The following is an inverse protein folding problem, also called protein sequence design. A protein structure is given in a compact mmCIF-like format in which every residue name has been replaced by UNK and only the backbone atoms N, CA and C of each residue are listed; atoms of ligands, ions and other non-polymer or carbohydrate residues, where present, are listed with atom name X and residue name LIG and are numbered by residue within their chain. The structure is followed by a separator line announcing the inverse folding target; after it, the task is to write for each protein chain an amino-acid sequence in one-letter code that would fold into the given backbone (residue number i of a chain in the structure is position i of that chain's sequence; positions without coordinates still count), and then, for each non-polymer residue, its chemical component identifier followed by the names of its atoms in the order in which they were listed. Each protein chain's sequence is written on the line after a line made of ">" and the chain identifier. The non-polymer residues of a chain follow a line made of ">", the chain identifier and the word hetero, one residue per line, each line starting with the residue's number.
data_IF_406523471262
#
_entry.id   IF_406523471262
#
_cell.length_a   1.000
_cell.length_b   1.000
_cell.length_c   1.000
_cell.angle_alpha   90.00
_cell.angle_beta   90.00
_cell.angle_gamma   90.00
#
_symmetry.space_group_name_H-M   'P 1'
#
loop_
_entity.id
_entity.type
_entity.pdbx_description
1 polymer ?
#
# COMPACT_ATOMS: atom_id res chain seq x y z
N UNK A 1 -6.30 18.93 5.85
CA UNK A 1 -6.65 17.38 5.91
C UNK A 1 -6.65 17.33 4.20
N UNK A 2 -6.12 16.15 3.58
CA UNK A 2 -6.36 16.07 2.46
C UNK A 2 -7.30 14.83 2.25
N UNK A 3 -7.80 14.98 0.58
CA UNK A 3 -8.57 14.53 0.17
C UNK A 3 -8.54 13.43 -0.96
N UNK A 4 -8.07 12.10 -0.98
CA UNK A 4 -7.39 11.24 -1.93
C UNK A 4 -8.66 9.65 -1.40
N UNK A 5 -8.23 8.84 -2.41
CA UNK A 5 -9.14 7.62 -2.81
C UNK A 5 -7.66 6.89 -3.24
N UNK A 6 -8.19 5.41 -2.87
CA UNK A 6 -7.55 4.17 -3.20
C UNK A 6 -7.48 3.95 -4.79
N UNK A 7 -6.31 3.65 -5.24
CA UNK A 7 -5.88 3.59 -6.56
C UNK A 7 -4.66 2.78 -6.91
N UNK A 8 -4.85 2.10 -8.38
CA UNK A 8 -3.06 1.64 -8.88
C UNK A 8 -2.06 2.82 -9.17
N UNK A 9 -0.87 3.00 -9.16
CA UNK A 9 0.05 3.54 -9.78
C UNK A 9 -0.04 3.59 -11.18
N UNK A 10 -0.15 4.57 -11.63
CA UNK A 10 -1.14 5.04 -13.40
C UNK A 10 -0.85 6.22 -13.55
N UNK A 11 -0.29 6.51 -14.55
CA UNK A 11 -0.45 8.01 -15.27
C UNK A 11 -1.85 8.60 -15.77
N UNK A 12 -2.72 7.48 -15.71
CA UNK A 12 -4.37 8.25 -15.70
C UNK A 12 -4.51 8.63 -14.09
N UNK A 13 -4.12 7.77 -13.35
CA UNK A 13 -5.19 8.02 -12.10
C UNK A 13 -4.25 9.41 -11.22
N UNK A 14 -2.95 9.14 -11.53
CA UNK A 14 -2.12 10.67 -11.03
C UNK A 14 -3.02 12.31 -11.85
N UNK A 15 -2.86 11.81 -13.02
CA UNK A 15 -3.59 12.78 -14.27
C UNK A 15 -4.96 12.85 -13.52
N UNK A 16 -5.92 12.18 -13.22
CA UNK A 16 -7.12 12.07 -12.92
C UNK A 16 -7.24 13.02 -11.75
N UNK A 17 -6.79 12.78 -10.45
CA UNK A 17 -6.72 13.21 -9.22
C UNK A 17 -5.98 14.52 -9.41
N UNK A 18 -4.89 15.25 -10.29
CA UNK A 18 -4.97 16.26 -10.39
C UNK A 18 -5.86 17.35 -11.02
N UNK A 19 -6.56 16.98 -11.61
CA UNK A 19 -8.13 17.63 -12.52
C UNK A 19 -8.99 17.50 -11.69
N UNK A 20 -9.21 16.89 -10.50
CA UNK A 20 -10.33 16.61 -10.03
C UNK A 20 -10.07 17.21 -8.52
N UNK A 21 -8.66 17.74 -8.44
CA UNK A 21 -8.81 18.33 -7.23
C UNK A 21 -8.28 17.61 -5.94
N UNK A 22 -8.30 16.31 -5.92
CA UNK A 22 -7.61 15.53 -5.13
C UNK A 22 -6.42 16.11 -4.35
N UNK A 23 -6.09 15.60 -3.68
CA UNK A 23 -4.57 16.47 -3.13
C UNK A 23 -3.36 14.86 -2.68
N UNK A 24 -3.87 13.89 -2.63
CA UNK A 24 -3.56 12.34 -2.23
C UNK A 24 -3.58 11.24 -2.74
N UNK A 25 -3.60 9.73 -2.88
CA UNK A 25 -3.84 8.71 -3.22
C UNK A 25 -3.23 8.10 -2.08
N UNK A 26 -4.32 6.87 -2.05
CA UNK A 26 -3.52 5.72 -1.11
C UNK A 26 -3.11 4.61 -2.30
N UNK A 27 -1.59 3.74 -2.56
CA UNK A 27 -1.32 3.38 -3.75
C UNK A 27 -1.67 1.89 -3.22
N UNK A 28 -2.42 1.04 -4.34
CA UNK A 28 -2.80 0.03 -4.12
C UNK A 28 -1.32 -1.29 -4.63
N UNK A 29 -1.26 -1.68 -3.71
CA UNK A 29 -0.20 -2.96 -3.35
C UNK A 29 -0.55 -4.24 -3.27
N UNK A 30 -2.15 -4.25 -3.20
CA UNK A 30 -2.93 -5.86 -3.16
C UNK A 30 -2.61 -6.71 -3.50
N UNK A 31 -2.10 -6.86 -4.99
CA UNK A 31 -1.73 -8.53 -6.18
C UNK A 31 -0.02 -7.65 -6.26
N UNK A 32 0.41 -8.71 -6.54
CA UNK A 32 1.69 -8.80 -7.37
C UNK A 32 1.71 -8.45 -8.84
N UNK A 33 0.76 -8.51 -9.34
CA UNK A 33 0.57 -7.15 -10.34
C UNK A 33 0.19 -6.11 -10.54
N UNK A 34 -0.18 -5.20 -9.36
CA UNK A 34 -0.47 -4.07 -9.03
C UNK A 34 0.94 -3.54 -9.93
N UNK A 35 0.65 -2.46 -10.65
CA UNK A 35 1.66 -1.36 -11.17
C UNK A 35 2.33 -0.77 -10.29
N UNK A 36 2.66 -0.63 -9.31
CA UNK A 36 3.27 -0.27 -7.97
C UNK A 36 4.49 -1.36 -8.25
N UNK A 37 4.19 -2.78 -7.80
CA UNK A 37 5.52 -3.40 -7.70
C UNK A 37 5.99 -3.47 -9.37
N UNK A 38 5.68 -2.97 -10.28
CA UNK A 38 6.26 -3.29 -11.31
C UNK A 38 7.02 -2.47 -11.57
N UNK A 39 6.76 -0.98 -11.39
CA UNK A 39 7.80 0.03 -11.04
C UNK A 39 8.77 0.05 -10.38
N UNK A 40 8.31 -0.69 -8.61
CA UNK A 40 9.21 -0.83 -8.29
C UNK A 40 10.60 -1.69 -8.37
N UNK A 41 9.82 -2.41 -8.85
CA UNK A 41 10.94 -3.44 -8.76
C UNK A 41 12.14 -2.75 -10.30
N UNK A 42 12.04 -1.99 -10.66
CA UNK A 42 12.80 -0.86 -11.89
C UNK A 42 13.83 -0.20 -10.89
N UNK A 43 15.64 -0.06 -11.96
CA UNK A 43 16.23 0.95 -10.90
C UNK A 43 15.56 1.99 -11.11
N UNK A 44 15.84 2.70 -9.19
CA UNK A 44 15.22 3.94 -8.54
C UNK A 44 13.68 4.09 -8.84
N UNK A 45 13.17 2.67 -8.98
CA UNK A 45 11.64 2.63 -9.19
C UNK A 45 11.08 3.68 -8.13
N UNK A 46 11.48 3.48 -6.78
CA UNK A 46 10.71 4.25 -5.79
C UNK A 46 10.95 6.05 -6.00
N UNK A 47 12.17 6.54 -6.16
CA UNK A 47 12.46 7.83 -6.85
C UNK A 47 11.31 8.07 -7.86
N UNK A 48 11.15 7.42 -9.25
CA UNK A 48 10.35 7.87 -10.33
C UNK A 48 9.01 7.79 -9.30
N UNK A 49 8.66 6.76 -8.90
CA UNK A 49 7.13 7.08 -8.01
C UNK A 49 7.13 8.64 -7.30
N UNK A 50 7.87 8.64 -6.83
CA UNK A 50 7.86 10.24 -5.43
C UNK A 50 7.93 11.17 -6.39
N UNK A 51 9.08 11.60 -7.49
CA UNK A 51 8.90 12.59 -8.40
C UNK A 51 7.57 12.59 -9.28
N UNK A 52 7.37 11.36 -9.33
CA UNK A 52 5.98 12.33 -10.29
C UNK A 52 4.63 12.45 -9.29
N UNK A 53 4.68 11.51 -7.51
CA UNK A 53 3.76 12.23 -7.01
C UNK A 53 3.53 14.02 -6.84
N UNK A 54 5.23 14.34 -6.15
CA UNK A 54 5.68 15.92 -6.41
C UNK A 54 5.36 16.47 -7.17
N UNK A 55 5.43 16.38 -8.80
CA UNK A 55 5.29 16.95 -10.01
C UNK A 55 3.97 17.35 -10.16
N UNK A 56 3.18 16.65 -9.44
CA UNK A 56 1.16 16.74 -9.69
C UNK A 56 0.92 17.71 -8.09
N UNK A 57 1.96 17.86 -7.53
CA UNK A 57 1.62 18.31 -6.01
C UNK A 57 0.31 17.25 -5.51
N UNK A 58 0.37 15.92 -5.48
CA UNK A 58 -0.05 15.07 -4.52
C UNK A 58 0.80 14.18 -3.63
N UNK A 59 0.30 13.77 -2.83
CA UNK A 59 1.12 12.85 -1.72
C UNK A 59 0.34 11.72 -1.69
N UNK A 60 1.33 10.60 -1.27
CA UNK A 60 1.08 9.41 -1.07
C UNK A 60 0.19 9.41 0.57
N UNK A 61 -0.97 9.18 0.38
CA UNK A 61 -1.13 8.87 1.82
C UNK A 61 -1.26 7.44 2.36
N UNK A 62 -1.07 6.71 2.06
CA UNK A 62 -0.93 5.18 2.38
C UNK A 62 -0.39 4.26 1.20
N UNK A 63 0.04 2.96 1.62
CA UNK A 63 0.79 2.11 0.55
C UNK A 63 -1.05 0.94 1.18
N UNK A 64 -1.70 0.59 0.47
CA UNK A 64 -2.48 -0.17 0.68
C UNK A 64 -2.18 -2.02 0.44
N UNK A 65 -2.00 -2.78 1.53
CA UNK A 65 -1.62 -4.00 1.18
C UNK A 65 -2.67 -4.78 2.29
N UNK A 66 -3.58 -5.21 1.40
CA UNK A 66 -4.85 -5.37 2.55
C UNK A 66 -4.78 -7.68 2.16
N UNK A 67 -4.04 -7.77 3.30
CA UNK A 67 -4.45 -9.45 2.87
C UNK A 67 -4.38 -9.64 4.71
N UNK A 68 -4.92 -11.67 4.79
CA UNK A 68 -5.07 -11.86 5.77
C UNK A 68 -3.75 -12.11 6.58
N UNK A 69 -3.44 -11.50 7.93
CA UNK A 69 -2.07 -11.29 7.67
C UNK A 69 -2.02 -12.25 9.55
N UNK A 70 -3.00 -12.94 9.68
CA UNK A 70 -2.93 -14.22 10.69
C UNK A 70 -2.44 -15.33 9.72
N UNK A 71 -2.76 -15.67 8.34
CA UNK A 71 -2.92 -16.49 7.14
C UNK A 71 -2.23 -16.37 6.00
N UNK A 72 -0.93 -15.51 5.88
CA UNK A 72 -0.55 -14.87 5.02
C UNK A 72 0.61 -16.00 3.91
N UNK A 73 0.46 -15.72 2.40
CA UNK A 73 0.64 -16.22 1.61
C UNK A 73 2.68 -15.59 1.83
N UNK A 74 3.49 -16.82 0.99
CA UNK A 74 4.91 -16.16 1.05
C UNK A 74 4.95 -15.49 0.31
N UNK A 75 4.54 -14.83 -0.61
CA UNK A 75 4.60 -13.28 -1.14
C UNK A 75 4.19 -12.04 -0.18
N UNK A 76 3.22 -12.69 0.05
CA UNK A 76 2.12 -11.01 0.98
C UNK A 76 3.49 -11.06 2.11
N UNK A 77 4.20 -11.94 2.72
CA UNK A 77 4.99 -11.76 3.90
C UNK A 77 6.48 -11.09 3.44
N UNK A 78 6.98 -11.58 2.24
CA UNK A 78 7.57 -10.58 1.31
C UNK A 78 7.61 -9.38 1.03
N UNK A 79 6.27 -9.03 0.64
CA UNK A 79 6.01 -7.94 0.06
C UNK A 79 5.58 -6.63 1.22
N UNK A 80 5.07 -7.35 2.18
CA UNK A 80 5.08 -6.67 3.58
C UNK A 80 6.22 -6.11 4.12
N UNK A 81 6.84 -6.75 4.32
CA UNK A 81 8.85 -6.10 4.27
C UNK A 81 9.44 -5.23 3.57
N UNK A 82 9.10 -5.52 2.60
CA UNK A 82 9.42 -4.89 1.43
C UNK A 82 8.62 -3.44 1.31
N UNK A 83 7.67 -3.64 1.47
CA UNK A 83 6.84 -2.20 1.62
C UNK A 83 7.22 -1.36 2.83
N UNK A 84 7.59 -2.00 4.32
CA UNK A 84 8.08 -1.18 5.20
C UNK A 84 9.62 -0.53 4.88
N UNK A 85 10.90 -0.81 4.11
CA UNK A 85 11.72 -0.86 3.46
C UNK A 85 11.90 0.69 2.48
N UNK A 86 10.32 0.56 1.98
CA UNK A 86 10.03 1.51 0.48
C UNK A 86 9.21 2.35 1.16
N UNK A 87 8.70 2.24 2.21
CA UNK A 87 7.37 3.72 2.30
C UNK A 87 8.59 4.66 2.74
N UNK A 88 9.65 4.90 3.67
CA UNK A 88 9.92 6.03 4.24
C UNK A 88 10.80 6.69 3.00
N UNK A 89 10.77 6.36 1.30
CA UNK A 89 11.86 6.26 0.43
C UNK A 89 10.46 7.29 -0.59
N UNK A 90 9.66 6.78 -0.38
CA UNK A 90 7.78 7.43 -0.75
C UNK A 90 7.35 8.09 0.12
N UNK A 91 7.97 8.66 0.99
CA UNK A 91 7.18 9.70 1.78
C UNK A 91 5.66 9.27 2.28
N UNK A 92 5.83 7.78 2.42
CA UNK A 92 4.69 7.52 2.70
C UNK A 92 4.34 7.13 4.45
N UNK A 93 3.53 7.27 5.19
CA UNK A 93 3.60 7.20 6.65
C UNK A 93 3.17 6.04 7.11
N UNK A 94 2.07 5.26 6.68
CA UNK A 94 1.00 4.27 6.78
C UNK A 94 1.10 3.38 5.49
N UNK A 95 1.35 2.16 6.35
CA UNK A 95 0.85 0.73 5.28
C UNK A 95 -0.51 0.53 6.03
N UNK A 96 -1.35 0.70 5.00
CA UNK A 96 -2.53 -0.15 5.42
C UNK A 96 -2.77 -1.56 5.03
N UNK A 97 -3.36 -2.31 6.25
CA UNK A 97 -3.39 -3.78 5.96
C UNK A 97 -4.92 -4.34 6.91
N UNK A 98 -5.45 -5.49 6.97
CA UNK A 98 -6.23 -6.41 7.68
C UNK A 98 -5.61 -6.90 8.67
N UNK A 99 -6.48 -6.99 10.11
CA UNK A 99 -6.34 -7.72 10.76
C UNK A 99 -5.95 -9.33 10.69
N UNK A 100 -6.83 -9.52 9.76
CA UNK A 100 -6.71 -10.74 9.58
C UNK A 100 -7.90 -11.60 10.38
N UNK A 101 -8.13 -12.88 10.00
CA UNK A 101 -8.57 -14.10 10.88
C UNK A 101 -8.46 -15.80 10.31
N UNK A 102 -8.27 -16.44 11.27
CA UNK A 102 -8.80 -17.99 10.90
C UNK A 102 -9.91 -17.78 10.85
N UNK A 103 -11.18 -18.05 9.54
CA UNK A 103 -12.32 -18.37 9.49
C UNK A 103 -12.63 -19.80 9.99
N UNK A 104 -12.16 -20.57 10.45
CA UNK A 104 -12.08 -21.84 11.67
C UNK A 104 -12.36 -21.80 13.30
N UNK A 105 -12.64 -20.48 13.53
CA UNK A 105 -12.27 -20.12 15.35
C UNK A 105 -13.30 -19.26 15.17
N UNK A 106 -13.44 -18.53 16.80
CA UNK A 106 -14.41 -17.77 17.20
C UNK A 106 -13.36 -16.58 17.13
N UNK A 107 -14.91 -15.63 17.55
CA UNK A 107 -13.52 -13.91 17.43
C UNK A 107 -12.67 -14.46 18.69
N UNK A 108 -13.56 -14.64 19.63
CA UNK A 108 -12.35 -14.92 21.22
C UNK A 108 -10.89 -15.37 20.85
N UNK A 109 -10.89 -16.85 19.79
CA UNK A 109 -10.11 -17.40 19.66
C UNK A 109 -8.63 -17.05 18.67
N UNK A 110 -9.53 -15.83 17.91
CA UNK A 110 -8.74 -15.29 17.04
C UNK A 110 -7.89 -13.84 17.43
N UNK A 111 -8.42 -13.78 18.79
CA UNK A 111 -7.89 -12.23 19.50
C UNK A 111 -6.13 -12.61 19.67
N UNK A 112 -5.92 -13.83 20.31
CA UNK A 112 -4.34 -14.49 20.37
C UNK A 112 -4.01 -14.67 19.33
N UNK A 113 -4.36 -14.65 18.61
CA UNK A 113 -3.85 -15.60 17.14
C UNK A 113 -3.22 -13.29 16.07
N UNK A 114 -3.97 -12.91 16.89
CA UNK A 114 -3.77 -11.24 16.21
C UNK A 114 -2.59 -10.72 17.22
N UNK A 115 -2.67 -10.78 17.75
CA UNK A 115 -1.22 -10.34 18.87
C UNK A 115 -0.14 -11.13 18.67
N UNK A 116 -0.04 -12.13 18.05
CA UNK A 116 1.53 -13.27 17.86
C UNK A 116 1.59 -12.48 16.50
N UNK A 117 0.92 -11.66 15.71
CA UNK A 117 1.15 -10.91 14.72
C UNK A 117 1.85 -9.82 14.37
N UNK A 118 0.90 -8.71 15.15
CA UNK A 118 1.09 -7.51 15.78
C UNK A 118 1.57 -7.54 16.76
#
# INVERSE_FOLDING_TARGET
>A
MRLGYLTDFSEEEVRFAKETGFDSLEINCNNKEANFWKVISEKNGAEKIKEKMEKNDLAISALGFYFNQIQPEDWQKKGFLKLLDIAPKLNAKVICTFAGRDPEKSMEDNIPLFNKVF
#
